data_IF_062635007269
#
_entry.id   IF_062635007269
#
_cell.length_a   1.000
_cell.length_b   1.000
_cell.length_c   1.000
_cell.angle_alpha   90.00
_cell.angle_beta   90.00
_cell.angle_gamma   90.00
#
_symmetry.space_group_name_H-M   'P 1'
#
loop_
_entity.id
_entity.type
_entity.pdbx_description
1 polymer ?
#
# COMPACT_ATOMS: atom_id res chain seq x y z
N UNK A 1 -15.40 11.39 16.61
CA UNK A 1 -14.84 10.41 16.76
C UNK A 1 -13.90 10.17 15.63
N UNK A 2 -12.05 11.10 15.91
CA UNK A 2 -11.48 11.27 15.22
C UNK A 2 -10.53 9.55 15.29
N UNK A 3 -10.47 8.47 13.90
CA UNK A 3 -9.67 7.38 13.84
C UNK A 3 -8.23 7.84 13.97
N UNK A 4 -8.29 8.12 14.51
CA UNK A 4 -6.48 7.60 14.62
C UNK A 4 -5.95 6.46 14.54
N UNK A 5 -5.22 6.50 13.14
CA UNK A 5 -4.26 6.20 12.73
C UNK A 5 -3.06 4.95 12.85
N UNK A 6 -4.11 4.06 13.20
CA UNK A 6 -3.45 2.36 12.95
C UNK A 6 -4.51 1.24 12.11
N UNK A 7 -4.96 1.66 10.79
CA UNK A 7 -5.66 0.78 10.35
C UNK A 7 -4.46 0.87 8.97
N UNK A 8 -4.42 -0.78 9.04
CA UNK A 8 -3.46 -1.06 7.39
C UNK A 8 -4.04 -0.73 6.56
N UNK A 9 -3.53 -0.43 5.50
CA UNK A 9 -4.16 -0.49 4.51
C UNK A 9 -4.54 -1.33 3.56
N UNK A 10 -5.67 -1.44 2.71
CA UNK A 10 -6.13 -2.57 1.86
C UNK A 10 -5.61 -1.99 0.17
N UNK A 11 -5.18 -2.87 -0.46
CA UNK A 11 -5.01 -2.35 -2.06
C UNK A 11 -6.14 -1.06 -2.09
N UNK A 12 -7.39 -1.09 -2.66
CA UNK A 12 -7.83 0.40 -2.66
C UNK A 12 -7.23 1.55 -2.07
N UNK A 13 -7.20 1.40 -0.38
CA UNK A 13 -6.94 3.30 0.46
C UNK A 13 -5.01 2.70 -0.51
N UNK A 14 -4.28 1.78 -0.52
CA UNK A 14 -3.23 2.17 -1.18
C UNK A 14 -3.04 3.12 -2.45
N UNK A 15 -3.85 2.63 -3.58
CA UNK A 15 -4.31 2.78 -4.74
C UNK A 15 -4.40 4.46 -4.51
N UNK A 16 -5.83 4.80 -3.65
CA UNK A 16 -6.26 6.19 -3.78
C UNK A 16 -5.40 6.89 -2.80
N UNK A 17 -4.57 6.53 -1.96
CA UNK A 17 -2.65 7.50 -1.23
C UNK A 17 -2.27 7.80 -2.37
N UNK A 18 -1.59 7.00 -3.65
CA UNK A 18 -0.57 6.61 -3.99
C UNK A 18 -1.27 7.76 -5.57
N UNK A 19 -2.28 7.79 -5.66
CA UNK A 19 -3.36 8.37 -6.90
C UNK A 19 -3.14 7.13 -7.89
N UNK A 20 -3.47 5.88 -7.94
CA UNK A 20 -3.28 4.88 -8.62
C UNK A 20 -4.27 4.28 -8.93
N UNK A 21 -4.84 3.20 -9.70
CA UNK A 21 -5.74 2.42 -9.93
C UNK A 21 -5.34 0.76 -8.61
N UNK A 22 -6.36 0.47 -8.08
CA UNK A 22 -6.15 -0.65 -7.49
C UNK A 22 -5.38 -1.70 -8.39
N UNK A 23 -5.56 -1.88 -9.57
CA UNK A 23 -5.15 -3.07 -10.79
C UNK A 23 -3.47 -2.88 -10.54
N UNK A 24 -3.05 -1.39 -10.47
CA UNK A 24 -2.03 -1.09 -10.42
C UNK A 24 -1.27 -1.45 -9.54
N UNK A 25 -1.72 -1.65 -8.04
CA UNK A 25 -1.05 -1.77 -7.12
C UNK A 25 -0.82 -3.64 -7.24
N UNK A 26 -2.03 -4.29 -7.63
CA UNK A 26 -1.98 -5.39 -7.95
C UNK A 26 -0.37 -6.14 -9.06
N UNK A 27 -0.51 -5.33 -10.20
CA UNK A 27 0.34 -5.08 -10.68
C UNK A 27 2.20 -5.04 -10.24
N UNK A 28 1.88 -3.77 -9.31
CA UNK A 28 3.27 -3.41 -8.52
C UNK A 28 3.70 -4.81 -7.89
N UNK A 29 2.79 -5.29 -6.99
CA UNK A 29 3.24 -6.02 -6.08
C UNK A 29 3.38 -8.10 -6.98
N UNK A 30 2.49 -8.03 -8.24
CA UNK A 30 3.34 -8.74 -9.37
C UNK A 30 4.82 -8.94 -9.69
N UNK A 31 5.18 -7.70 -10.14
CA UNK A 31 6.47 -7.58 -10.18
C UNK A 31 7.12 -7.26 -9.24
N UNK A 32 6.84 -7.72 -7.99
CA UNK A 32 8.09 -7.46 -7.08
C UNK A 32 7.99 -5.68 -6.87
N UNK A 33 7.28 -5.09 -6.73
CA UNK A 33 8.02 -3.44 -6.65
C UNK A 33 6.93 -2.77 -5.56
N UNK A 34 6.28 -3.45 -5.26
CA UNK A 34 5.23 -2.94 -3.70
C UNK A 34 5.87 -3.31 -2.68
N UNK A 35 6.41 -2.78 -1.56
CA UNK A 35 6.80 -3.52 -0.68
C UNK A 35 6.26 -4.95 -0.10
N UNK A 36 7.14 -5.87 1.09
CA UNK A 36 6.28 -6.85 1.57
C UNK A 36 4.98 -6.03 2.28
N UNK A 37 3.85 -6.82 2.58
CA UNK A 37 3.14 -6.69 3.35
C UNK A 37 3.67 -7.19 4.94
N UNK A 38 3.12 -6.19 5.62
CA UNK A 38 3.16 -6.03 6.88
C UNK A 38 2.67 -7.07 7.88
N UNK A 39 1.87 -7.27 7.39
CA UNK A 39 0.82 -8.26 7.94
C UNK A 39 -0.44 -9.12 6.55
N UNK A 40 -0.97 -10.03 6.59
CA UNK A 40 -1.87 -10.64 5.92
C UNK A 40 -2.83 -10.87 6.91
N UNK A 41 -4.19 -10.35 6.58
CA UNK A 41 -5.28 -10.24 7.33
C UNK A 41 -5.65 -11.80 7.35
N UNK A 42 -6.81 -12.44 8.49
CA UNK A 42 -7.45 -14.04 8.64
C UNK A 42 -7.72 -13.90 7.24
N UNK A 43 -7.91 -13.32 6.32
CA UNK A 43 -8.93 -13.78 5.04
C UNK A 43 -8.08 -14.21 4.16
N UNK A 44 -6.26 -14.19 4.47
CA UNK A 44 -5.40 -14.38 3.52
C UNK A 44 -5.37 -12.66 2.85
N UNK A 45 -5.57 -11.70 3.20
CA UNK A 45 -5.55 -10.34 2.41
C UNK A 45 -4.08 -9.63 2.92
N UNK A 46 -3.29 -9.28 1.80
CA UNK A 46 -2.08 -8.72 2.31
C UNK A 46 -2.41 -7.12 3.02
N UNK A 47 -2.13 -6.46 4.09
CA UNK A 47 -2.48 -5.40 4.46
C UNK A 47 -1.02 -4.24 5.00
N UNK A 48 -0.58 -3.44 4.86
CA UNK A 48 0.27 -2.36 4.48
C UNK A 48 0.21 -1.36 5.11
N UNK A 49 0.93 -0.77 6.50
CA UNK A 49 0.93 0.14 7.08
C UNK A 49 1.23 1.33 6.46
N UNK A 50 0.83 2.63 6.64
CA UNK A 50 0.80 3.81 6.01
C UNK A 50 2.29 4.15 5.36
N UNK A 51 2.58 3.98 7.01
CA UNK A 51 4.38 4.52 6.60
C UNK A 51 4.96 3.79 5.76
N UNK A 52 4.83 2.31 5.87
CA UNK A 52 5.50 1.32 4.67
C UNK A 52 5.37 1.88 3.12
N UNK A 53 4.08 2.14 3.28
CA UNK A 53 3.74 2.78 1.77
C UNK A 53 3.97 4.09 1.43
N UNK A 54 4.10 4.72 2.54
CA UNK A 54 5.13 6.53 2.71
C UNK A 54 6.16 6.24 2.27
N UNK A 55 6.96 5.26 2.96
CA UNK A 55 8.20 5.60 2.92
C UNK A 55 9.11 4.47 1.14
N UNK A 56 8.09 3.67 0.47
CA UNK A 56 8.18 3.18 -0.69
C UNK A 56 7.62 4.10 -1.68
N UNK A 57 6.63 5.15 -1.60
CA UNK A 57 6.40 5.98 -2.27
C UNK A 57 7.49 6.98 -2.21
N UNK A 58 7.75 7.53 -1.51
CA UNK A 58 8.93 8.48 -1.58
C UNK A 58 10.36 7.88 -1.87
N UNK A 59 10.77 6.54 -1.94
CA UNK A 59 11.82 5.94 -2.78
C UNK A 59 11.59 5.80 -3.85
N UNK A 60 10.05 6.00 -4.41
CA UNK A 60 9.94 5.19 -6.06
C UNK A 60 11.12 6.39 -7.06
N UNK A 61 11.52 5.99 -7.97
CA UNK A 61 12.69 7.02 -8.63
C UNK A 61 11.67 7.58 -10.06
N UNK A 62 9.81 7.24 -9.93
CA UNK A 62 8.85 8.14 -11.05
C UNK A 62 8.61 9.23 -10.63
N UNK A 63 8.86 9.88 -10.03
CA UNK A 63 8.53 11.43 -10.14
C UNK A 63 9.41 12.69 -9.94
N UNK A 64 10.33 12.64 -11.18
CA UNK A 64 10.90 13.93 -11.77
C UNK A 64 9.82 14.64 -12.45
#
# INVERSE_FOLDING_TARGET
MSQRGTEAWSYPEIARHIGVKPDTVRTYRRHGLLPDPDFVDAGGHPRWYPETIRAWARKRPGHR
#
